data_IF_012736458758
#
_entry.id   IF_012736458758
#
_cell.length_a   1.000
_cell.length_b   1.000
_cell.length_c   1.000
_cell.angle_alpha   90.00
_cell.angle_beta   90.00
_cell.angle_gamma   90.00
#
_symmetry.space_group_name_H-M   'P 1'
#
loop_
_entity.id
_entity.type
_entity.pdbx_description
1 polymer ?
#
# COMPACT_ATOMS: atom_id res chain seq x y z
N UNK A 1 24.18 -11.81 12.05
CA UNK A 1 23.94 -11.32 10.81
C UNK A 1 24.50 -9.95 11.04
N UNK A 2 25.99 -9.67 10.15
CA UNK A 2 26.84 -8.48 10.47
C UNK A 2 26.26 -7.36 10.63
N UNK A 3 26.47 -6.56 11.19
CA UNK A 3 26.14 -4.92 10.81
C UNK A 3 26.39 -4.64 9.47
N UNK A 4 27.13 -4.89 9.04
CA UNK A 4 27.99 -4.86 7.42
C UNK A 4 26.50 -5.19 6.65
N UNK A 5 25.97 -6.33 6.57
CA UNK A 5 25.02 -6.81 6.07
C UNK A 5 23.91 -6.25 5.89
N UNK A 6 23.14 -5.57 7.55
CA UNK A 6 21.53 -4.95 7.07
C UNK A 6 21.99 -3.79 6.58
N UNK A 7 22.89 -3.26 6.22
CA UNK A 7 23.14 -1.67 5.67
C UNK A 7 23.12 -2.21 4.18
N UNK A 8 24.13 -3.10 3.76
CA UNK A 8 24.42 -3.20 2.63
C UNK A 8 22.65 -3.95 1.78
N UNK A 9 22.37 -4.50 2.32
CA UNK A 9 21.20 -5.09 1.91
C UNK A 9 20.12 -4.04 1.23
N UNK A 10 19.67 -3.12 2.22
CA UNK A 10 18.37 -1.48 2.02
C UNK A 10 18.73 -0.91 1.09
N UNK A 11 20.40 -0.95 0.78
CA UNK A 11 21.39 0.12 -0.01
C UNK A 11 21.09 -0.45 -1.48
N UNK A 12 21.19 -1.92 -1.70
CA UNK A 12 21.35 -2.75 -2.51
C UNK A 12 20.05 -2.97 -3.40
N UNK A 13 18.82 -2.99 -2.60
CA UNK A 13 17.42 -2.76 -3.00
C UNK A 13 17.23 -1.27 -3.00
N UNK A 14 17.33 -0.71 -2.88
CA UNK A 14 17.24 0.81 -3.72
C UNK A 14 18.33 1.16 -4.75
N UNK A 15 19.10 0.09 -4.79
CA UNK A 15 20.03 0.34 -6.52
C UNK A 15 19.25 0.05 -7.74
N UNK A 16 18.65 -1.39 -7.29
CA UNK A 16 17.79 -2.09 -8.22
C UNK A 16 16.30 -1.37 -8.47
N UNK A 17 15.82 -0.36 -8.27
CA UNK A 17 15.00 0.41 -8.50
C UNK A 17 15.71 1.33 -9.91
N UNK A 18 14.22 1.09 -11.03
CA UNK A 18 14.20 1.51 -12.75
C UNK A 18 15.43 2.49 -12.90
N UNK A 19 16.41 2.14 -13.60
CA UNK A 19 17.66 2.72 -13.46
C UNK A 19 16.97 4.01 -14.25
N UNK A 20 17.63 5.02 -13.47
CA UNK A 20 17.46 5.90 -13.69
C UNK A 20 16.49 6.53 -14.71
N UNK A 21 15.36 7.23 -13.95
CA UNK A 21 14.37 7.93 -14.66
C UNK A 21 15.42 9.14 -15.04
N UNK A 22 15.36 9.42 -16.35
CA UNK A 22 15.89 10.41 -17.49
C UNK A 22 14.63 10.88 -17.28
N UNK A 23 14.50 11.72 -16.21
CA UNK A 23 13.50 12.65 -16.06
C UNK A 23 13.87 14.10 -17.04
N UNK A 24 13.49 14.33 -18.06
CA UNK A 24 13.39 15.37 -18.52
C UNK A 24 12.83 16.21 -17.52
N UNK A 25 13.50 17.69 -17.62
CA UNK A 25 12.92 18.87 -16.56
C UNK A 25 11.57 18.69 -15.80
N UNK A 26 10.80 18.67 -15.01
CA UNK A 26 9.56 18.55 -14.27
C UNK A 26 8.99 19.83 -15.19
N UNK A 27 7.50 19.48 -15.76
CA UNK A 27 6.87 21.09 -16.22
C UNK A 27 6.25 21.39 -14.78
N UNK A 28 6.49 22.82 -14.43
CA UNK A 28 5.97 23.12 -13.35
C UNK A 28 4.00 23.31 -13.19
N UNK A 29 3.54 23.31 -14.72
CA UNK A 29 2.43 23.66 -15.05
C UNK A 29 1.54 22.02 -15.08
N UNK A 30 2.20 20.85 -14.50
CA UNK A 30 2.01 19.96 -14.96
C UNK A 30 1.43 19.19 -13.34
N UNK A 31 0.77 19.72 -12.28
CA UNK A 31 0.55 19.51 -10.86
C UNK A 31 0.65 17.95 -10.63
N UNK A 32 -0.45 17.54 -11.26
CA UNK A 32 -0.44 15.49 -11.50
C UNK A 32 0.68 14.68 -11.68
N UNK A 33 1.50 15.07 -12.72
CA UNK A 33 3.28 14.54 -12.91
C UNK A 33 3.99 14.74 -11.68
N UNK A 34 3.77 16.35 -11.52
CA UNK A 34 4.93 16.41 -9.57
C UNK A 34 4.29 15.75 -8.62
N UNK A 35 2.77 15.79 -8.92
CA UNK A 35 2.25 15.18 -7.37
C UNK A 35 2.82 13.09 -7.34
N UNK A 36 2.74 12.54 -8.74
CA UNK A 36 3.41 11.49 -8.99
C UNK A 36 4.76 11.46 -8.62
N UNK A 37 5.58 12.60 -8.95
CA UNK A 37 7.12 12.62 -8.32
C UNK A 37 7.07 12.33 -6.92
N UNK A 38 6.59 13.07 -6.27
CA UNK A 38 6.71 13.86 -5.11
C UNK A 38 6.48 12.61 -4.34
N UNK A 39 5.04 11.59 -4.62
CA UNK A 39 4.91 10.67 -4.06
C UNK A 39 5.53 9.25 -4.26
N UNK A 40 6.55 9.24 -5.43
CA UNK A 40 7.32 8.06 -5.64
C UNK A 40 8.62 8.55 -5.22
N UNK A 41 9.27 9.52 -4.98
CA UNK A 41 10.30 9.56 -4.03
C UNK A 41 10.04 9.62 -2.54
N UNK A 42 8.61 9.67 -2.23
CA UNK A 42 8.63 9.71 -0.48
C UNK A 42 7.88 8.01 -0.69
N UNK A 43 7.80 7.60 -1.11
CA UNK A 43 7.59 5.84 -0.77
C UNK A 43 8.72 4.90 -1.32
N UNK A 44 9.97 5.73 -1.94
CA UNK A 44 11.16 4.90 -1.46
C UNK A 44 11.86 5.55 -0.07
N UNK A 45 11.37 6.88 -0.31
CA UNK A 45 12.59 6.89 1.36
C UNK A 45 11.87 6.33 2.58
N UNK A 46 10.64 6.53 2.86
CA UNK A 46 9.73 5.52 3.18
C UNK A 46 10.11 3.95 3.56
N UNK A 47 10.39 3.41 2.62
CA UNK A 47 10.69 2.09 2.79
C UNK A 47 12.00 1.86 3.32
N UNK A 48 13.47 2.80 2.97
CA UNK A 48 14.31 2.89 3.70
C UNK A 48 14.38 2.89 5.15
N UNK A 49 13.49 4.25 5.31
CA UNK A 49 13.21 4.69 6.75
C UNK A 49 13.15 3.82 7.68
N UNK A 50 11.63 2.52 7.18
CA UNK A 50 10.87 1.39 7.76
C UNK A 50 12.24 0.14 8.15
N UNK A 51 13.23 -0.07 7.00
CA UNK A 51 14.16 -0.79 7.30
C UNK A 51 14.98 -0.80 8.35
N UNK A 52 15.32 0.66 8.24
CA UNK A 52 16.63 1.25 8.94
C UNK A 52 15.95 1.55 10.54
N UNK A 53 14.73 1.90 10.54
CA UNK A 53 14.30 2.07 11.77
C UNK A 53 13.93 0.65 12.88
N UNK A 54 13.60 -0.40 12.08
CA UNK A 54 12.93 -1.46 12.57
C UNK A 54 14.21 -2.49 13.42
N UNK A 55 15.39 -1.85 13.62
CA UNK A 55 16.40 -2.25 14.70
C UNK A 55 16.60 -1.09 16.04
N UNK A 56 15.36 -0.26 15.95
CA UNK A 56 14.98 0.79 16.76
C UNK A 56 14.05 0.42 17.92
N UNK A 57 13.42 -0.34 17.02
CA UNK A 57 11.83 -0.52 17.96
C UNK A 57 11.88 -2.47 18.65
N UNK A 58 11.06 -2.49 19.64
CA UNK A 58 11.22 -3.49 20.67
C UNK A 58 10.77 -4.65 19.23
N UNK A 59 10.88 -5.99 19.57
CA UNK A 59 10.44 -7.10 18.91
C UNK A 59 9.74 -6.99 18.59
N UNK A 60 8.27 -7.36 19.55
CA UNK A 60 7.20 -7.40 18.95
C UNK A 60 7.02 -6.28 17.78
N UNK A 61 7.42 -5.04 17.27
CA UNK A 61 6.98 -4.61 16.09
C UNK A 61 7.90 -4.93 15.00
N UNK A 62 8.84 -5.44 15.09
CA UNK A 62 9.83 -5.79 13.96
C UNK A 62 8.90 -6.25 12.58
N UNK A 63 8.17 -7.25 12.83
CA UNK A 63 7.27 -7.85 11.61
C UNK A 63 6.71 -6.38 11.18
N UNK A 64 5.98 -5.74 11.79
CA UNK A 64 5.04 -4.61 11.87
C UNK A 64 6.22 -3.58 10.40
N UNK A 65 7.18 -3.32 10.72
CA UNK A 65 7.98 -2.36 10.26
C UNK A 65 8.79 -2.78 9.03
N UNK A 66 8.44 -4.32 8.97
CA UNK A 66 8.66 -4.97 7.82
C UNK A 66 7.82 -5.23 6.72
N UNK A 67 6.34 -5.02 7.16
CA UNK A 67 5.57 -5.31 6.11
C UNK A 67 5.40 -3.87 5.39
N UNK A 68 5.63 -2.66 6.33
CA UNK A 68 5.70 -0.96 6.16
C UNK A 68 6.46 -0.98 4.83
N UNK A 69 7.60 -1.22 4.62
CA UNK A 69 8.62 -1.32 4.24
C UNK A 69 8.25 -1.74 2.92
N UNK A 70 7.66 -3.04 2.87
CA UNK A 70 7.38 -3.95 1.47
C UNK A 70 6.46 -2.92 0.69
N UNK A 71 5.04 -2.21 1.77
CA UNK A 71 3.69 -1.59 1.21
C UNK A 71 4.19 -0.96 0.28
N UNK A 72 5.66 0.13 1.06
CA UNK A 72 6.03 1.35 0.55
C UNK A 72 7.06 1.24 -0.78
N UNK A 73 7.89 -0.51 -0.29
CA UNK A 73 8.39 -0.34 -1.73
C UNK A 73 7.73 -0.83 -3.22
N UNK A 74 6.47 -1.74 -3.40
CA UNK A 74 5.68 -2.50 -4.16
C UNK A 74 4.97 -1.09 -4.66
N UNK A 75 4.29 -0.03 -3.80
CA UNK A 75 3.62 1.60 -4.19
C UNK A 75 4.74 2.14 -4.97
N UNK A 76 5.84 2.41 -4.57
CA UNK A 76 7.31 2.94 -5.17
C UNK A 76 7.41 2.61 -6.28
N UNK A 77 7.38 0.97 -6.49
CA UNK A 77 7.69 0.65 -8.33
C UNK A 77 6.41 0.90 -9.20
N UNK A 78 5.40 0.99 -8.62
CA UNK A 78 3.82 1.06 -9.13
C UNK A 78 3.51 2.48 -9.40
N UNK A 79 4.14 3.53 -8.56
CA UNK A 79 3.95 5.03 -9.08
C UNK A 79 4.75 5.55 -9.35
N UNK A 80 5.90 4.77 -10.09
CA UNK A 80 7.08 5.51 -11.53
C UNK A 80 6.49 4.88 -12.49
N UNK A 81 5.53 4.04 -12.63
CA UNK A 81 5.01 3.49 -13.71
C UNK A 81 3.91 4.08 -13.95
N UNK A 82 3.13 4.42 -12.84
CA UNK A 82 1.92 5.52 -12.87
C UNK A 82 2.30 6.85 -13.24
N UNK A 83 3.30 7.15 -12.94
CA UNK A 83 3.96 8.58 -13.64
C UNK A 83 4.00 8.46 -14.92
N UNK A 84 4.99 7.14 -15.37
CA UNK A 84 5.17 7.56 -16.86
C UNK A 84 4.25 7.50 -17.78
N UNK A 85 3.21 6.68 -17.19
CA UNK A 85 1.95 6.84 -18.62
C UNK A 85 0.78 7.56 -18.20
N UNK A 86 1.04 8.42 -17.33
CA UNK A 86 0.34 10.34 -17.52
C UNK A 86 1.14 10.83 -17.80
N UNK A 87 2.58 11.38 -18.08
CA UNK A 87 3.42 12.08 -18.44
C UNK A 87 3.45 11.66 -19.50
N UNK A 88 3.27 10.53 -20.51
CA UNK A 88 3.65 10.25 -21.85
C UNK A 88 2.22 9.94 -22.24
N UNK A 89 1.28 10.04 -21.92
CA UNK A 89 -0.61 9.60 -22.79
C UNK A 89 -1.41 10.64 -22.15
N UNK A 90 -1.27 11.38 -20.77
CA UNK A 90 -2.50 12.15 -20.14
C UNK A 90 -3.22 11.40 -19.70
N UNK A 91 -3.86 9.85 -19.83
CA UNK A 91 -4.71 9.21 -18.97
C UNK A 91 -4.23 8.52 -17.52
N UNK A 92 -5.45 8.52 -17.26
CA UNK A 92 -5.30 7.81 -15.88
C UNK A 92 -5.27 6.37 -15.90
N UNK A 93 -3.86 6.23 -14.99
CA UNK A 93 -3.27 4.83 -14.79
C UNK A 93 -4.08 3.74 -14.14
N UNK A 94 -5.31 3.91 -14.69
CA UNK A 94 -6.40 2.83 -13.45
C UNK A 94 -5.95 1.36 -13.12
N UNK A 95 -5.53 0.89 -14.17
CA UNK A 95 -4.88 -0.68 -14.27
C UNK A 95 -3.48 -0.60 -12.88
N UNK A 96 -2.71 -0.05 -13.24
CA UNK A 96 -2.07 0.31 -12.53
C UNK A 96 -2.19 0.44 -11.12
N UNK A 97 -2.72 1.09 -10.85
CA UNK A 97 -3.51 1.55 -9.38
C UNK A 97 -4.36 0.65 -8.87
N UNK A 98 -4.76 0.05 -9.38
CA UNK A 98 -5.95 -1.43 -9.20
C UNK A 98 -4.84 -2.53 -8.85
N UNK A 99 -4.51 -3.01 -9.66
CA UNK A 99 -2.90 -3.71 -9.56
C UNK A 99 -2.03 -3.44 -7.91
N UNK A 100 -1.52 -1.99 -7.81
CA UNK A 100 -0.95 -1.80 -7.01
C UNK A 100 -1.59 -2.09 -5.04
N UNK A 101 -3.13 -1.45 -5.50
CA UNK A 101 -3.94 -1.62 -4.24
C UNK A 101 -4.07 -3.01 -4.07
N UNK A 102 -4.95 -3.95 -5.31
CA UNK A 102 -4.90 -5.45 -5.15
C UNK A 102 -3.42 -6.09 -3.81
N UNK A 103 -2.39 -5.76 -4.13
CA UNK A 103 -1.20 -6.45 -3.86
C UNK A 103 -0.66 -5.42 -1.89
N UNK A 104 -1.05 -4.22 -2.13
CA UNK A 104 -0.46 -2.95 -1.13
C UNK A 104 -1.73 -3.35 0.32
N UNK A 105 -3.29 -3.72 -0.12
CA UNK A 105 -4.26 -3.40 0.89
C UNK A 105 -3.89 -4.86 1.41
N UNK A 106 -4.35 -6.04 1.25
CA UNK A 106 -4.22 -6.95 1.92
C UNK A 106 -3.05 -7.27 2.72
N UNK A 107 -2.03 -6.74 2.42
CA UNK A 107 -0.78 -6.66 3.27
C UNK A 107 -0.98 -5.14 4.32
N UNK A 108 -1.69 -4.15 4.07
CA UNK A 108 -2.30 -3.19 5.14
C UNK A 108 -2.85 -3.80 5.97
N UNK A 109 -3.69 -5.31 6.08
CA UNK A 109 -4.69 -6.03 7.08
C UNK A 109 -3.94 -7.01 7.44
N UNK A 110 -2.89 -7.39 7.07
CA UNK A 110 -1.91 -8.12 7.83
C UNK A 110 -1.36 -7.38 8.48
N UNK A 111 -1.02 -6.25 8.35
CA UNK A 111 -0.13 -4.94 9.19
C UNK A 111 -1.04 -5.06 10.87
N UNK A 112 -2.17 -4.23 9.96
CA UNK A 112 -3.35 -4.07 11.34
C UNK A 112 -3.43 -5.59 12.37
N UNK A 113 -3.56 -6.91 11.34
CA UNK A 113 -2.93 -8.01 12.18
C UNK A 113 -2.13 -8.41 13.18
N UNK A 114 -1.20 -7.90 12.76
CA UNK A 114 0.54 -8.11 13.38
C UNK A 114 0.26 -6.63 15.12
N UNK A 115 -0.21 -5.54 14.23
CA UNK A 115 -0.32 -4.71 15.43
C UNK A 115 -1.66 -4.97 16.58
N UNK A 116 -2.55 -5.48 16.58
CA UNK A 116 -3.13 -5.95 17.38
C UNK A 116 -2.69 -7.57 17.94
N UNK A 117 -2.09 -8.22 17.14
CA UNK A 117 -1.26 -9.16 18.08
C UNK A 117 -0.27 -9.29 18.61
N UNK A 118 0.52 -7.95 18.19
CA UNK A 118 1.11 -7.49 19.63
C UNK A 118 0.93 -7.06 21.08
N UNK A 119 -0.20 -6.61 21.01
CA UNK A 119 -0.79 -5.86 22.11
C UNK A 119 -2.08 -6.96 23.13
N UNK A 120 -3.06 -7.97 22.19
CA UNK A 120 -3.75 -8.89 22.16
C UNK A 120 -4.27 -10.23 21.77
N UNK A 121 -4.51 -10.88 21.67
CA UNK A 121 -4.84 -12.19 20.94
C UNK A 121 -6.10 -11.93 20.29
N UNK A 122 -5.59 -12.18 18.99
CA UNK A 122 -6.06 -12.38 17.34
C UNK A 122 -6.89 -13.50 16.72
N UNK A 123 -8.24 -13.65 16.57
CA UNK A 123 -8.49 -14.78 15.88
C UNK A 123 -7.92 -14.48 14.25
N UNK A 124 -7.36 -15.60 13.28
CA UNK A 124 -7.29 -15.73 12.21
C UNK A 124 -8.23 -15.61 11.20
N UNK A 125 -9.53 -15.28 12.04
CA UNK A 125 -10.46 -15.34 11.26
C UNK A 125 -11.03 -13.94 11.27
N UNK A 126 -10.34 -12.61 11.89
CA UNK A 126 -10.49 -11.41 11.54
C UNK A 126 -9.75 -10.72 10.37
N UNK A 127 -8.60 -11.83 10.16
CA UNK A 127 -7.80 -11.06 8.66
C UNK A 127 -9.10 -11.63 7.60
N UNK A 128 -9.18 -13.28 7.54
CA UNK A 128 -9.90 -13.40 6.39
C UNK A 128 -10.99 -12.36 6.21
N UNK A 129 -12.05 -12.03 6.92
CA UNK A 129 -13.18 -10.90 7.31
C UNK A 129 -12.83 -9.68 6.25
N UNK A 130 -11.66 -8.82 6.85
CA UNK A 130 -11.16 -7.55 6.25
C UNK A 130 -10.15 -7.74 4.95
N UNK A 131 -9.92 -9.22 4.86
CA UNK A 131 -9.22 -9.51 3.61
C UNK A 131 -10.59 -9.31 2.30
N UNK A 132 -11.63 -10.27 2.84
CA UNK A 132 -13.00 -9.95 2.30
C UNK A 132 -13.51 -9.25 1.99
N UNK A 133 -13.72 -7.83 2.48
CA UNK A 133 -14.04 -6.73 2.47
C UNK A 133 -13.39 -6.28 1.61
N UNK A 134 -11.92 -5.86 1.66
CA UNK A 134 -11.10 -5.43 0.60
C UNK A 134 -10.98 -5.78 -0.48
N UNK A 135 -11.21 -7.23 -0.71
CA UNK A 135 -11.40 -7.57 -2.40
C UNK A 135 -12.81 -7.25 -2.83
N UNK A 136 -13.92 -7.14 -2.21
CA UNK A 136 -15.15 -6.31 -2.35
C UNK A 136 -14.80 -4.66 -2.54
N UNK A 137 -14.38 -4.56 -2.21
CA UNK A 137 -14.53 -3.00 -2.11
C UNK A 137 -13.25 -2.90 -3.13
N UNK A 138 -12.14 -3.47 -3.47
CA UNK A 138 -11.63 -2.96 -4.85
C UNK A 138 -12.13 -3.12 -6.10
N UNK A 139 -12.82 -4.64 -6.21
CA UNK A 139 -13.15 -4.78 -7.27
C UNK A 139 -14.63 -4.38 -7.63
N UNK A 140 -15.46 -3.66 -7.02
CA UNK A 140 -16.30 -2.60 -6.74
C UNK A 140 -16.16 -1.33 -7.87
N UNK A 141 -15.16 -0.98 -6.81
CA UNK A 141 -14.08 0.49 -7.11
C UNK A 141 -13.89 -0.09 -8.78
N UNK A 142 -12.76 -1.00 -9.10
CA UNK A 142 -12.64 -0.87 -10.40
C UNK A 142 -13.19 -1.46 -11.42
N UNK A 143 -14.11 -2.02 -11.10
CA UNK A 143 -15.66 -2.52 -12.54
C UNK A 143 -16.12 -1.00 -12.77
N UNK A 144 -16.28 -0.21 -11.77
CA UNK A 144 -16.67 1.37 -12.27
C UNK A 144 -16.23 1.82 -13.05
N UNK A 145 -14.98 2.35 -12.21
CA UNK A 145 -14.22 3.20 -13.22
C UNK A 145 -13.53 2.30 -14.45
N UNK A 146 -13.22 0.82 -14.60
CA UNK A 146 -13.16 0.98 -15.86
C UNK A 146 -14.41 0.52 -16.86
N UNK A 147 -15.53 1.07 -16.61
CA UNK A 147 -16.53 1.17 -17.57
C UNK A 147 -17.26 -0.24 -18.16
N UNK A 148 -17.06 -1.22 -17.04
CA UNK A 148 -17.60 -2.85 -17.03
C UNK A 148 -19.18 -2.90 -16.30
N UNK A 149 -19.11 -1.84 -15.07
CA UNK A 149 -20.81 -1.61 -14.77
C UNK A 149 -21.03 0.24 -14.29
N UNK A 150 -22.09 0.39 -14.25
CA UNK A 150 -22.10 1.72 -13.83
C UNK A 150 -21.40 2.56 -12.60
N UNK A 151 -20.81 3.70 -13.31
CA UNK A 151 -19.56 4.47 -12.00
C UNK A 151 -20.13 3.98 -10.58
N UNK A 152 -22.12 4.42 -10.57
CA UNK A 152 -22.53 4.81 -9.08
C UNK A 152 -22.78 3.38 -8.80
N UNK A 153 -23.07 2.17 -9.66
CA UNK A 153 -22.93 0.72 -8.85
C UNK A 153 -21.73 0.33 -8.67
N UNK A 154 -20.38 0.78 -9.37
CA UNK A 154 -19.15 0.53 -8.46
C UNK A 154 -19.09 1.25 -7.23
N UNK A 155 -19.38 2.36 -7.40
CA UNK A 155 -19.14 3.19 -5.89
C UNK A 155 -20.15 2.67 -4.89
N UNK A 156 -21.04 2.38 -4.65
CA UNK A 156 -22.02 1.50 -3.84
C UNK A 156 -21.73 0.25 -3.25
N UNK A 157 -21.13 -0.64 -4.82
CA UNK A 157 -20.25 -1.43 -4.15
C UNK A 157 -19.09 -1.58 -3.11
N UNK A 158 -18.25 -0.52 -3.59
CA UNK A 158 -17.05 -0.15 -2.88
C UNK A 158 -17.14 -0.19 -1.76
N UNK A 159 -18.41 0.90 -1.67
CA UNK A 159 -18.62 1.74 -0.09
C UNK A 159 -19.57 0.57 0.92
N UNK A 160 -19.71 0.08 0.72
CA UNK A 160 -20.39 -1.72 1.01
C UNK A 160 -19.28 -2.15 1.60
N UNK A 161 -18.14 -2.75 1.11
CA UNK A 161 -16.87 -3.35 1.24
C UNK A 161 -16.53 -2.38 2.20
N UNK A 162 -16.00 -1.68 2.22
CA UNK A 162 -15.38 -0.24 3.16
C UNK A 162 -16.28 -0.44 4.21
N UNK A 163 -17.54 -0.28 4.30
CA UNK A 163 -18.47 -0.39 5.33
C UNK A 163 -18.49 -1.48 6.02
N UNK A 164 -18.27 -2.63 5.38
CA UNK A 164 -18.13 -4.11 6.34
C UNK A 164 -16.33 -3.95 7.03
N UNK A 165 -15.99 -3.77 6.72
CA UNK A 165 -14.27 -3.51 6.99
C UNK A 165 -14.35 -2.61 8.39
N UNK A 166 -14.95 -1.36 8.09
CA UNK A 166 -15.22 -0.20 9.26
C UNK A 166 -15.97 -1.22 10.41
N UNK A 167 -17.49 -2.38 10.06
CA UNK A 167 -18.13 -2.67 11.12
C UNK A 167 -16.69 -3.50 11.86
N UNK A 168 -16.36 -4.26 11.11
CA UNK A 168 -15.35 -5.76 11.46
C UNK A 168 -14.15 -5.03 12.67
N UNK A 169 -13.62 -3.40 12.40
CA UNK A 169 -12.75 -3.12 13.01
C UNK A 169 -13.65 -2.46 14.23
N UNK A 170 -14.40 -1.96 14.94
CA UNK A 170 -14.98 -1.24 15.33
C UNK A 170 -15.98 -2.10 16.32
N UNK A 171 -16.71 -2.49 15.65
CA UNK A 171 -18.26 -3.23 16.10
C UNK A 171 -17.95 -5.31 15.86
N UNK A 172 -17.16 -5.37 15.00
CA UNK A 172 -16.69 -6.91 15.09
C UNK A 172 -15.24 -7.48 15.95
N UNK A 173 -15.01 -8.80 15.56
CA UNK A 173 -14.35 -9.54 16.85
C UNK A 173 -12.97 -8.65 16.42
N UNK A 174 -12.39 -7.74 16.25
CA UNK A 174 -11.42 -6.76 16.22
C UNK A 174 -11.48 -5.93 17.63
N UNK A 175 -12.75 -5.05 17.12
CA UNK A 175 -12.99 -4.30 18.27
C UNK A 175 -13.03 -5.09 19.63
N UNK A 176 -14.03 -5.73 19.77
CA UNK A 176 -13.95 -6.69 20.88
C UNK A 176 -13.16 -6.73 22.12
N UNK A 177 -11.82 -7.30 21.33
CA UNK A 177 -10.54 -7.79 21.78
C UNK A 177 -9.79 -7.08 22.41
N UNK A 178 -10.21 -6.04 22.55
CA UNK A 178 -9.03 -4.73 23.14
C UNK A 178 -9.65 -4.14 24.36
N UNK A 179 -10.04 -5.12 25.12
CA UNK A 179 -10.70 -4.66 26.40
C UNK A 179 -10.20 -5.39 27.05
#
# INVERSE_FOLDING_TARGET
MNKLLSIILPVFTVALMPSLAIAGDLKSDDFVGVSFWIISIAMVASTVFFIVERDRVNAKWKTSLTVSALVTLIAAVHYFYMRDVWVETGQTPTVFRYIDWLLTVPLLMIEFYFILAAVTTVSVGVFWRLFLGTIIMLLGGYLGEAGMISAMLGFIIGMAGWGYILYEIFYGEAGQKVV
#
